data_IF_648083244365
#
_entry.id   IF_648083244365
#
_cell.length_a   1.000
_cell.length_b   1.000
_cell.length_c   1.000
_cell.angle_alpha   90.00
_cell.angle_beta   90.00
_cell.angle_gamma   90.00
#
_symmetry.space_group_name_H-M   'P 1'
#
loop_
_entity.id
_entity.type
_entity.pdbx_description
1 polymer ?
#
# COMPACT_ATOMS: atom_id res chain seq x y z
N UNK A 1 20.86 4.73 -8.38
CA UNK A 1 20.48 3.00 -9.05
C UNK A 1 20.52 2.18 -8.44
N UNK A 2 18.71 2.63 -8.15
CA UNK A 2 17.99 1.63 -7.61
C UNK A 2 17.66 0.37 -8.21
N UNK A 3 18.53 -1.20 -7.44
CA UNK A 3 18.04 -2.34 -7.71
C UNK A 3 16.32 -2.33 -7.47
N UNK A 4 15.88 -3.27 -8.65
CA UNK A 4 14.55 -3.40 -8.20
C UNK A 4 14.27 -4.30 -6.38
N UNK A 5 15.33 -4.87 -6.10
CA UNK A 5 15.00 -5.46 -4.91
C UNK A 5 14.73 -4.13 -3.62
N UNK A 6 15.54 -3.35 -3.96
CA UNK A 6 15.35 -1.65 -2.89
C UNK A 6 13.66 -1.59 -3.21
N UNK A 7 13.16 -1.47 -4.46
CA UNK A 7 11.89 -1.42 -4.50
C UNK A 7 10.65 -1.74 -3.81
N UNK A 8 11.12 -3.17 -3.84
CA UNK A 8 10.11 -4.12 -2.84
C UNK A 8 10.65 -3.68 -1.05
N UNK A 9 11.17 -3.08 -0.74
CA UNK A 9 11.85 -2.82 0.70
C UNK A 9 11.35 -1.45 0.73
N UNK A 10 11.53 -0.28 -0.20
CA UNK A 10 10.68 0.64 0.01
C UNK A 10 9.56 0.72 -0.14
N UNK A 11 8.79 -0.17 -0.89
CA UNK A 11 7.30 -0.08 -0.78
C UNK A 11 6.70 -1.04 0.65
N UNK A 12 7.00 -1.91 1.36
CA UNK A 12 6.66 -2.76 2.06
C UNK A 12 7.27 -1.40 3.41
N UNK A 13 7.68 -0.60 3.11
CA UNK A 13 8.65 0.73 4.73
C UNK A 13 7.19 1.38 4.60
N UNK A 14 7.01 1.57 3.41
CA UNK A 14 6.00 2.73 3.23
C UNK A 14 4.47 2.30 3.47
N UNK A 15 4.14 0.49 3.09
CA UNK A 15 3.22 0.17 3.65
C UNK A 15 3.19 0.28 5.43
N UNK A 16 4.18 -0.05 5.99
CA UNK A 16 4.35 0.03 7.06
C UNK A 16 4.03 1.23 7.80
N UNK A 17 4.29 3.09 6.86
CA UNK A 17 4.19 3.49 7.48
C UNK A 17 2.48 4.10 7.56
N UNK A 18 1.93 3.97 6.17
CA UNK A 18 0.27 3.65 6.08
C UNK A 18 -0.23 2.47 7.11
N UNK A 19 0.43 1.88 7.47
CA UNK A 19 -0.43 0.97 8.66
C UNK A 19 -0.27 1.66 9.69
N UNK A 20 0.51 2.36 9.96
CA UNK A 20 0.55 3.09 11.51
C UNK A 20 -0.52 4.55 11.55
N UNK A 21 -0.82 4.96 10.22
CA UNK A 21 -0.89 6.11 10.59
C UNK A 21 -2.63 5.61 10.10
N UNK A 22 -3.23 4.61 9.70
CA UNK A 22 -4.50 4.21 9.61
C UNK A 22 -4.64 3.86 10.91
N UNK A 23 -3.99 3.17 11.87
CA UNK A 23 -4.74 3.04 13.00
C UNK A 23 -4.24 3.89 14.00
N UNK A 24 -3.70 4.89 13.95
CA UNK A 24 -3.12 5.88 14.75
C UNK A 24 -3.39 7.07 14.47
N UNK A 25 -5.05 7.92 14.73
CA UNK A 25 -5.27 9.50 14.14
C UNK A 25 -4.42 10.22 15.01
N UNK A 26 -4.15 9.96 15.84
CA UNK A 26 -3.10 11.14 16.81
C UNK A 26 -1.45 11.35 16.09
N UNK A 27 -1.27 9.87 15.51
CA UNK A 27 -0.03 10.27 14.45
C UNK A 27 -0.71 10.61 13.12
N UNK A 28 -1.20 10.54 12.85
CA UNK A 28 -1.20 11.66 11.39
C UNK A 28 -1.81 12.85 12.07
N UNK A 29 -2.50 13.55 12.60
CA UNK A 29 -2.77 14.48 13.08
C UNK A 29 -1.16 15.74 13.53
N UNK A 30 -0.28 14.27 13.92
CA UNK A 30 1.38 15.19 14.68
C UNK A 30 1.68 15.34 13.42
N UNK A 31 1.78 14.48 12.34
CA UNK A 31 2.45 14.64 11.50
C UNK A 31 2.23 16.33 10.16
N UNK A 32 0.82 16.31 10.28
CA UNK A 32 -0.05 17.11 9.21
C UNK A 32 -0.07 18.40 10.22
N UNK A 33 0.20 18.70 11.14
CA UNK A 33 0.22 19.95 12.35
C UNK A 33 0.80 20.65 11.98
N UNK A 34 0.40 21.70 11.26
CA UNK A 34 1.38 23.08 10.11
C UNK A 34 2.05 24.16 11.79
N UNK A 35 1.85 23.45 12.34
CA UNK A 35 2.87 24.72 13.87
C UNK A 35 3.44 23.90 14.38
N UNK A 36 4.18 22.25 13.68
CA UNK A 36 5.30 22.16 14.28
C UNK A 36 5.96 21.61 13.57
N UNK A 37 7.31 22.10 13.50
CA UNK A 37 8.90 22.02 13.07
C UNK A 37 8.47 20.47 12.24
N UNK A 38 9.39 20.48 10.69
CA UNK A 38 9.48 19.31 10.13
C UNK A 38 10.75 18.24 10.53
N UNK A 39 11.40 19.23 11.33
CA UNK A 39 12.32 18.46 12.35
C UNK A 39 11.97 17.38 12.70
N UNK A 40 11.17 17.93 13.93
CA UNK A 40 10.28 16.82 14.97
C UNK A 40 9.21 15.99 14.21
N UNK A 41 8.58 16.02 12.89
CA UNK A 41 7.75 15.15 12.56
C UNK A 41 8.66 14.50 11.55
N UNK A 42 9.56 15.06 11.12
CA UNK A 42 10.88 13.17 10.50
C UNK A 42 11.43 12.60 11.70
N UNK A 43 11.80 13.15 12.51
CA UNK A 43 12.31 12.47 14.18
C UNK A 43 11.25 11.43 14.63
N UNK A 44 9.73 11.69 14.59
CA UNK A 44 8.95 10.63 14.73
C UNK A 44 8.71 9.40 13.15
N UNK A 45 8.90 9.91 12.45
CA UNK A 45 8.97 9.08 10.93
C UNK A 45 10.20 8.22 11.50
N UNK A 46 11.55 8.49 11.81
CA UNK A 46 12.51 7.86 12.00
C UNK A 46 11.81 6.65 13.45
N UNK A 47 11.63 7.69 14.35
CA UNK A 47 11.12 6.28 15.68
C UNK A 47 10.13 5.28 15.27
N UNK A 48 9.23 5.61 14.76
CA UNK A 48 8.39 4.61 13.73
C UNK A 48 9.10 3.65 13.28
N UNK A 49 10.15 3.96 11.94
CA UNK A 49 10.31 2.72 10.86
C UNK A 49 11.74 2.52 11.31
N UNK A 50 12.78 2.82 12.07
CA UNK A 50 13.42 2.93 13.14
C UNK A 50 15.20 3.61 11.88
N UNK A 51 16.51 3.23 12.61
CA UNK A 51 17.04 3.47 11.73
C UNK A 51 17.86 2.97 10.63
N UNK A 52 16.99 1.48 10.59
CA UNK A 52 17.13 1.39 9.65
C UNK A 52 16.66 1.51 8.13
N UNK A 53 15.94 2.62 8.39
CA UNK A 53 14.75 2.75 6.89
C UNK A 53 15.69 3.33 5.61
N UNK A 54 14.99 2.89 4.68
CA UNK A 54 15.55 2.79 3.60
C UNK A 54 15.94 4.82 3.08
N UNK A 55 16.85 5.33 2.88
CA UNK A 55 17.28 6.70 2.25
C UNK A 55 16.02 7.62 1.65
N UNK A 56 15.40 6.95 0.63
CA UNK A 56 14.60 7.16 -0.16
C UNK A 56 13.25 7.34 0.60
N UNK A 57 12.83 6.53 1.35
CA UNK A 57 11.59 6.43 2.27
C UNK A 57 11.46 7.48 3.20
N UNK A 58 12.75 8.19 3.62
CA UNK A 58 13.07 9.21 4.75
C UNK A 58 12.91 10.40 3.15
N UNK A 59 13.11 10.54 2.49
CA UNK A 59 13.34 11.54 1.97
C UNK A 59 11.87 11.59 1.38
N UNK A 60 11.17 10.41 0.99
CA UNK A 60 9.52 10.84 0.66
C UNK A 60 8.79 11.39 1.55
N UNK A 61 8.94 10.69 2.78
CA UNK A 61 8.37 11.36 3.80
C UNK A 61 8.74 12.83 4.62
N UNK A 62 9.89 12.94 4.86
CA UNK A 62 10.45 14.01 4.69
C UNK A 62 9.94 15.47 3.82
N UNK A 63 9.30 15.28 2.24
CA UNK A 63 8.86 15.84 1.66
C UNK A 63 7.16 16.01 1.90
N UNK A 64 6.39 14.90 2.36
CA UNK A 64 4.92 15.00 2.59
C UNK A 64 5.10 15.66 4.08
N UNK A 65 5.44 15.31 4.97
CA UNK A 65 5.42 16.29 6.15
C UNK A 65 5.36 17.71 6.15
N UNK A 66 6.95 18.11 5.35
CA UNK A 66 6.55 19.38 5.19
C UNK A 66 5.58 20.36 4.38
N UNK A 67 4.94 19.43 3.72
CA UNK A 67 3.18 19.94 2.88
C UNK A 67 2.31 20.42 3.70
N UNK A 68 1.39 21.09 3.34
CA UNK A 68 0.25 21.79 3.85
C UNK A 68 -0.83 20.56 3.65
N UNK A 69 -1.72 19.75 4.16
CA UNK A 69 -2.82 18.93 3.90
C UNK A 69 -3.78 19.64 4.20
N UNK A 70 -5.13 19.21 3.37
CA UNK A 70 -6.03 20.28 3.45
C UNK A 70 -7.22 18.75 4.46
N UNK A 71 -6.78 17.68 4.15
CA UNK A 71 -7.46 16.70 5.16
C UNK A 71 -6.31 15.67 5.96
N UNK A 72 -6.39 15.49 7.11
CA UNK A 72 -5.68 14.79 7.96
C UNK A 72 -4.94 13.31 7.47
N UNK A 73 -6.07 12.74 6.52
CA UNK A 73 -5.74 11.45 5.80
C UNK A 73 -5.44 11.32 4.52
N UNK A 74 -5.31 12.61 4.15
CA UNK A 74 -4.58 13.03 2.82
C UNK A 74 -2.71 12.23 2.62
N UNK A 75 -2.48 12.57 4.21
CA UNK A 75 -0.87 12.29 4.31
C UNK A 75 -0.70 10.85 3.73
N UNK A 76 -1.85 10.12 4.53
CA UNK A 76 -1.97 8.38 4.63
C UNK A 76 -1.99 7.66 3.33
N UNK A 77 -2.78 8.57 2.42
CA UNK A 77 -3.16 8.39 1.06
C UNK A 77 -2.16 8.41 0.03
N UNK A 78 -1.11 9.67 0.34
CA UNK A 78 -0.39 9.35 -0.49
C UNK A 78 0.91 8.77 -0.03
N UNK A 79 1.35 8.39 1.15
CA UNK A 79 2.07 7.21 1.31
C UNK A 79 1.93 5.71 0.95
N UNK A 80 0.67 5.78 0.97
CA UNK A 80 -0.15 4.31 0.69
C UNK A 80 0.60 4.34 -0.89
N UNK A 81 -0.02 5.43 -2.10
CA UNK A 81 0.34 5.26 -3.55
C UNK A 81 1.69 5.51 -3.56
N UNK A 82 2.40 6.00 -2.99
CA UNK A 82 4.22 5.90 -3.19
C UNK A 82 4.25 3.88 -3.02
N UNK A 83 3.66 3.43 -2.11
CA UNK A 83 3.84 2.20 -1.88
C UNK A 83 3.99 1.46 -2.38
N UNK A 84 2.76 1.63 -3.05
CA UNK A 84 2.24 0.81 -4.49
C UNK A 84 2.89 0.87 -5.84
N UNK A 85 3.17 2.36 -6.22
CA UNK A 85 4.39 2.46 -6.87
C UNK A 85 5.94 1.55 -6.65
N UNK A 86 6.58 1.63 -5.63
CA UNK A 86 6.99 0.46 -4.76
C UNK A 86 6.95 -0.82 -5.55
N UNK A 87 6.09 -1.16 -5.32
CA UNK A 87 5.37 -2.39 -5.58
C UNK A 87 5.40 -2.73 -7.71
N UNK A 88 5.00 -1.64 -7.94
CA UNK A 88 5.10 -1.67 -9.07
C UNK A 88 6.39 -1.84 -9.83
N UNK A 89 7.29 -0.63 -9.54
CA UNK A 89 8.36 -1.00 -9.99
C UNK A 89 9.61 -2.40 -9.42
N UNK A 90 9.09 -3.08 -8.45
CA UNK A 90 9.56 -4.31 -8.11
C UNK A 90 8.87 -5.34 -9.58
N UNK A 91 7.89 -5.28 -9.54
CA UNK A 91 6.98 -6.19 -10.66
C UNK A 91 7.47 -5.95 -11.87
N UNK A 92 8.16 -4.68 -12.09
CA UNK A 92 8.31 -4.22 -13.65
C UNK A 92 9.77 -4.73 -13.51
N UNK A 93 10.89 -4.53 -12.31
CA UNK A 93 12.32 -5.46 -12.77
C UNK A 93 12.08 -7.19 -12.63
N UNK A 94 11.08 -7.82 -11.88
CA UNK A 94 10.64 -9.26 -12.26
C UNK A 94 9.83 -9.61 -13.40
N UNK A 95 9.40 -8.66 -13.99
CA UNK A 95 8.29 -8.82 -15.22
C UNK A 95 7.39 -9.60 -14.95
N UNK A 96 6.70 -9.28 -13.79
CA UNK A 96 5.41 -9.30 -13.64
C UNK A 96 4.64 -8.72 -13.33
N UNK A 97 4.67 -7.76 -13.62
CA UNK A 97 3.11 -6.22 -13.93
C UNK A 97 2.09 -7.13 -14.30
N UNK A 98 1.90 -7.97 -15.55
CA UNK A 98 1.26 -7.88 -16.58
C UNK A 98 0.34 -9.03 -15.50
N UNK A 99 1.09 -9.85 -15.01
CA UNK A 99 0.47 -11.32 -14.16
C UNK A 99 0.59 -10.46 -12.88
N UNK A 100 0.22 -9.65 -12.33
CA UNK A 100 0.04 -9.06 -10.86
C UNK A 100 -1.44 -8.75 -11.04
N UNK A 101 -1.39 -7.98 -12.46
CA UNK A 101 -2.70 -7.12 -13.25
C UNK A 101 -3.75 -8.46 -12.73
N UNK A 102 -3.66 -9.15 -13.41
CA UNK A 102 -4.60 -10.90 -13.86
C UNK A 102 -4.88 -11.14 -12.40
N UNK A 103 -3.60 -11.07 -11.43
CA UNK A 103 -3.92 -11.74 -10.61
C UNK A 103 -5.07 -11.27 -9.58
N UNK A 104 -4.58 -9.79 -9.52
CA UNK A 104 -5.61 -8.81 -8.79
C UNK A 104 -7.25 -8.85 -9.42
N UNK A 105 -7.29 -9.32 -11.13
CA UNK A 105 -8.42 -9.13 -11.37
C UNK A 105 -9.33 -10.69 -11.03
N UNK A 106 -8.34 -11.79 -10.97
CA UNK A 106 -9.27 -12.99 -10.78
C UNK A 106 -9.73 -12.68 -9.06
N UNK A 107 -8.75 -12.28 -8.45
CA UNK A 107 -9.37 -12.10 -7.12
C UNK A 107 -10.41 -11.12 -6.53
N UNK A 108 -10.47 -10.32 -7.01
CA UNK A 108 -11.74 -9.46 -7.86
C UNK A 108 -12.79 -10.22 -8.10
N UNK A 109 -12.85 -11.12 -9.61
CA UNK A 109 -13.64 -11.79 -9.85
C UNK A 109 -14.32 -12.96 -8.62
N UNK A 110 -13.34 -13.42 -7.93
CA UNK A 110 -13.61 -14.82 -7.11
C UNK A 110 -14.31 -13.93 -5.51
N UNK A 111 -14.07 -12.98 -5.25
CA UNK A 111 -14.61 -12.46 -4.17
C UNK A 111 -16.03 -11.44 -4.64
N UNK A 112 -16.27 -11.45 -5.95
CA UNK A 112 -17.37 -10.79 -6.14
C UNK A 112 -18.36 -12.18 -6.34
N UNK A 113 -17.83 -13.73 -6.14
CA UNK A 113 -19.54 -14.48 -6.07
C UNK A 113 -18.85 -15.28 -4.36
N UNK A 114 -18.39 -14.59 -3.60
CA UNK A 114 -18.22 -15.30 -2.40
C UNK A 114 -18.72 -13.32 -1.62
N UNK A 115 -19.56 -13.40 -1.40
CA UNK A 115 -20.36 -12.04 -0.54
C UNK A 115 -19.87 -12.44 1.25
N UNK A 116 -20.17 -13.45 1.92
CA UNK A 116 -19.79 -13.85 3.11
C UNK A 116 -18.40 -13.53 3.76
N UNK A 117 -17.26 -14.18 2.57
CA UNK A 117 -16.12 -14.10 2.73
C UNK A 117 -15.42 -12.18 2.31
N UNK A 118 -15.74 -11.98 1.29
CA UNK A 118 -15.88 -10.25 1.46
C UNK A 118 -16.33 -9.49 2.42
N UNK A 119 -17.66 -9.81 2.93
CA UNK A 119 -18.17 -9.12 3.96
C UNK A 119 -17.02 -9.22 5.29
N UNK A 120 -16.52 -10.41 5.42
CA UNK A 120 -15.82 -10.43 6.23
C UNK A 120 -13.89 -9.60 6.15
N UNK A 121 -13.83 -9.90 5.40
CA UNK A 121 -12.41 -9.11 4.67
C UNK A 121 -12.48 -7.65 5.12
N UNK A 122 -13.94 -6.99 4.92
CA UNK A 122 -13.77 -5.64 5.26
C UNK A 122 -14.26 -5.22 6.60
N UNK A 123 -14.37 -6.31 7.54
CA UNK A 123 -14.95 -5.89 8.57
C UNK A 123 -14.07 -5.75 9.51
N UNK A 124 -14.21 -4.51 10.45
CA UNK A 124 -12.94 -3.78 11.39
C UNK A 124 -13.09 -4.13 12.77
N UNK A 125 -14.55 -4.92 13.22
CA UNK A 125 -14.12 -5.69 14.02
C UNK A 125 -13.66 -7.35 14.49
N UNK A 126 -13.24 -7.50 12.85
CA UNK A 126 -12.82 -8.95 12.84
C UNK A 126 -11.08 -8.23 12.82
N UNK A 127 -10.08 -9.22 13.96
CA UNK A 127 -8.77 -8.71 14.20
C UNK A 127 -8.25 -9.03 12.76
N UNK A 128 -7.31 -8.20 11.93
CA UNK A 128 -6.61 -7.98 11.16
C UNK A 128 -5.97 -9.60 10.99
N UNK A 129 -5.20 -9.88 11.90
CA UNK A 129 -4.61 -11.05 11.70
C UNK A 129 -5.45 -12.51 10.93
N UNK A 130 -6.74 -11.89 11.71
CA UNK A 130 -7.69 -13.24 11.32
C UNK A 130 -8.26 -12.82 9.80
N UNK A 131 -8.28 -11.62 9.71
CA UNK A 131 -8.29 -11.64 8.01
C UNK A 131 -7.73 -11.84 7.02
N UNK A 132 -6.44 -11.64 7.33
CA UNK A 132 -5.32 -12.28 6.77
C UNK A 132 -4.91 -13.50 7.21
N UNK A 133 -5.46 -14.51 7.87
CA UNK A 133 -5.43 -15.96 7.64
C UNK A 133 -6.97 -16.31 6.22
N UNK A 134 -7.94 -15.55 6.69
CA UNK A 134 -8.96 -15.89 5.49
C UNK A 134 -8.57 -15.94 4.20
N UNK A 135 -7.95 -14.36 3.87
CA UNK A 135 -7.36 -14.30 2.89
C UNK A 135 -5.89 -15.37 2.33
N UNK A 136 -5.72 -15.90 2.84
CA UNK A 136 -4.58 -16.57 2.49
C UNK A 136 -5.43 -18.15 2.67
N UNK A 137 -6.67 -18.49 2.95
CA UNK A 137 -7.25 -19.66 2.43
C UNK A 137 -7.84 -19.02 1.49
N UNK A 138 -8.63 -18.26 0.86
CA UNK A 138 -9.12 -18.04 -0.17
C UNK A 138 -8.00 -18.27 -1.10
N UNK A 139 -6.49 -17.69 -1.05
CA UNK A 139 -5.70 -17.47 -2.01
C UNK A 139 -4.11 -18.17 -2.15
N UNK A 140 -4.40 -18.85 -0.94
CA UNK A 140 -3.35 -20.11 -0.44
C UNK A 140 -2.48 -20.83 -1.82
N UNK A 141 -3.68 -21.65 -2.54
CA UNK A 141 -3.53 -22.56 -3.72
C UNK A 141 -3.25 -22.33 -4.70
N UNK A 142 -3.38 -20.57 -4.92
CA UNK A 142 -3.81 -19.47 -6.40
C UNK A 142 -2.66 -19.35 -7.04
N UNK A 143 -1.23 -19.71 -6.29
CA UNK A 143 0.03 -19.73 -6.64
C UNK A 143 0.47 -17.85 -7.46
N UNK A 144 -0.03 -16.99 -6.65
CA UNK A 144 0.02 -15.92 -7.02
C UNK A 144 1.60 -15.10 -6.66
N UNK A 145 1.88 -14.17 -7.09
CA UNK A 145 3.25 -13.79 -7.13
C UNK A 145 3.51 -12.89 -5.92
N UNK A 146 4.29 -12.92 -5.08
CA UNK A 146 4.52 -12.30 -4.39
C UNK A 146 4.16 -11.11 -3.78
N UNK A 147 4.44 -9.98 -5.17
CA UNK A 147 3.64 -8.92 -5.19
C UNK A 147 1.92 -8.63 -4.87
N UNK A 148 1.76 -9.37 -5.70
CA UNK A 148 0.06 -9.57 -5.50
C UNK A 148 -0.45 -9.84 -4.12
N UNK A 149 0.17 -11.08 -3.60
CA UNK A 149 -0.01 -11.61 -1.87
C UNK A 149 -0.17 -9.99 -1.23
N UNK A 150 0.97 -9.27 -1.47
CA UNK A 150 1.58 -8.24 -0.62
C UNK A 150 0.49 -7.22 -0.59
N UNK A 151 -0.08 -6.90 -1.50
CA UNK A 151 -0.97 -5.86 -2.23
C UNK A 151 -1.98 -6.52 -1.17
N UNK A 152 -2.95 -7.36 -1.85
CA UNK A 152 -4.35 -8.17 -1.17
C UNK A 152 -3.77 -8.03 0.64
N UNK A 153 -2.61 -8.61 0.80
CA UNK A 153 -2.80 -8.43 2.27
C UNK A 153 -2.35 -7.22 2.91
N UNK A 154 -1.94 -5.67 2.55
CA UNK A 154 -1.94 -4.56 2.54
C UNK A 154 -3.35 -3.93 2.81
N UNK A 155 -4.04 -4.11 1.63
CA UNK A 155 -5.72 -4.25 1.26
C UNK A 155 -6.54 -5.19 2.71
N UNK A 156 -6.31 -6.21 3.18
CA UNK A 156 -6.92 -6.79 4.48
C UNK A 156 -6.11 -5.89 5.65
N UNK A 157 -5.18 -5.63 6.07
CA UNK A 157 -4.86 -5.07 7.29
C UNK A 157 -5.16 -3.47 7.46
N UNK A 158 -5.69 -2.79 5.97
CA UNK A 158 -5.65 -1.38 5.95
C UNK A 158 -6.76 -1.38 5.45
N UNK A 159 -8.41 -1.15 6.16
CA UNK A 159 -9.32 -0.67 5.15
C UNK A 159 -9.22 0.64 4.68
N UNK A 160 -9.06 1.57 5.51
CA UNK A 160 -8.91 2.92 4.36
C UNK A 160 -9.85 3.54 4.76
N UNK A 161 -11.44 2.94 5.04
CA UNK A 161 -12.76 3.48 4.96
C UNK A 161 -12.96 3.20 3.28
N UNK A 162 -12.26 2.19 2.90
CA UNK A 162 -12.93 1.53 1.56
C UNK A 162 -13.12 0.36 2.07
N UNK A 163 -14.45 0.10 0.50
CA UNK A 163 -14.74 -1.94 0.89
C UNK A 163 -14.11 -2.50 0.30
N UNK A 164 -13.65 -3.70 0.68
CA UNK A 164 -12.16 -4.30 0.05
C UNK A 164 -12.15 -4.22 -1.38
N UNK A 165 -13.28 -4.47 -1.95
CA UNK A 165 -12.94 -4.53 -3.80
C UNK A 165 -12.59 -3.05 -4.11
N UNK A 166 -13.65 -2.08 -3.90
CA UNK A 166 -13.00 -0.63 -4.07
C UNK A 166 -11.42 -0.52 -3.82
N UNK A 167 -10.70 -1.20 -2.99
CA UNK A 167 -9.05 -1.26 -2.92
C UNK A 167 -8.49 -2.00 -4.20
N UNK A 168 -8.85 -3.33 -4.72
CA UNK A 168 -8.88 -3.82 -5.43
C UNK A 168 -9.08 -3.50 -6.66
N UNK A 169 -10.28 -2.79 -7.35
CA UNK A 169 -10.33 -2.15 -7.83
C UNK A 169 -9.32 -1.10 -8.33
N UNK A 170 -9.07 0.06 -7.09
CA UNK A 170 -8.06 1.01 -7.44
C UNK A 170 -6.69 0.52 -7.42
N UNK A 171 -6.19 -0.73 -6.90
CA UNK A 171 -4.73 -1.47 -7.60
C UNK A 171 -4.51 -1.96 -8.84
N UNK A 172 -6.06 -2.51 -9.28
CA UNK A 172 -6.19 -2.88 -10.78
C UNK A 172 -6.14 -1.58 -11.66
N UNK A 173 -6.89 -0.63 -11.60
CA UNK A 173 -6.33 0.33 -12.15
C UNK A 173 -5.57 1.49 -11.96
N UNK A 174 -4.50 1.43 -10.87
CA UNK A 174 -3.22 1.74 -10.93
C UNK A 174 -2.28 1.11 -11.77
N UNK A 175 -2.42 -0.26 -12.01
CA UNK A 175 -1.65 -1.35 -12.60
C UNK A 175 -1.56 -1.40 -14.44
N UNK A 176 -2.81 -0.74 -14.65
CA UNK A 176 -3.44 -0.90 -15.79
C UNK A 176 -3.12 0.45 -16.24
N UNK A 177 -2.83 1.37 -15.50
CA UNK A 177 -2.74 3.07 -16.02
C UNK A 177 -0.93 3.19 -15.91
N UNK A 178 -0.60 2.29 -15.05
CA UNK A 178 1.42 2.06 -15.16
C UNK A 178 1.77 1.07 -16.82
N UNK A 179 1.11 0.14 -17.36
CA UNK A 179 1.39 -0.27 -18.39
C UNK A 179 0.90 0.67 -19.39
N UNK A 180 -0.14 0.87 -19.69
CA UNK A 180 -0.54 2.11 -20.14
C UNK A 180 0.10 2.98 -20.85
N UNK A 181 0.58 3.85 -19.66
CA UNK A 181 2.29 4.85 -19.72
C UNK A 181 3.26 4.34 -20.43
N UNK A 182 3.85 3.09 -20.45
CA UNK A 182 5.12 1.99 -20.78
C UNK A 182 4.77 1.86 -21.94
N UNK A 183 3.40 1.35 -22.27
CA UNK A 183 3.19 1.84 -24.04
C UNK A 183 3.48 2.23 -24.79
N UNK A 184 2.87 3.22 -24.60
CA UNK A 184 3.31 5.05 -24.69
C UNK A 184 4.34 5.76 -25.07
N UNK A 185 5.46 5.20 -24.04
CA UNK A 185 6.64 5.59 -24.34
C UNK A 185 7.49 4.93 -24.40
N UNK A 186 7.42 3.32 -25.48
CA UNK A 186 7.96 2.80 -25.87
C UNK A 186 7.89 2.95 -27.53
N UNK A 187 6.18 3.50 -28.11
CA UNK A 187 6.10 3.67 -29.27
C UNK A 187 6.84 5.18 -29.73
#
# INVERSE_FOLDING_TARGET
>A
RNSGEDAWRIGNELFTITSALDHNIQLERALTDPSRPVEDKVAVVKTLIGDQAHPLVMEIMSDLVSRRWSRVSDIANAVEDFGVDGMMYYADHTNTTLQVSVELAELHSALLNLPVVRTKLYDATVPSEARVKLLYSLIGDADFTKVTKRLAEHATCNLRNRRYLQTIQWLINKFSRHMGESMVTVT
#
